data_IF_166662269067
#
_entry.id   IF_166662269067
#
_cell.length_a   1.000
_cell.length_b   1.000
_cell.length_c   1.000
_cell.angle_alpha   90.00
_cell.angle_beta   90.00
_cell.angle_gamma   90.00
#
_symmetry.space_group_name_H-M   'P 1'
#
loop_
_entity.id
_entity.type
_entity.pdbx_description
1 polymer ?
#
# COMPACT_ATOMS: atom_id res chain seq x y z
N UNK A 1 17.05 23.61 -23.70
CA UNK A 1 16.33 24.49 -24.14
C UNK A 1 14.54 24.04 -24.03
N UNK A 2 14.07 24.33 -23.25
CA UNK A 2 12.39 23.91 -22.96
C UNK A 2 11.83 24.27 -24.11
N UNK A 3 11.65 23.07 -25.15
CA UNK A 3 10.32 22.39 -26.10
C UNK A 3 8.94 23.15 -25.89
N UNK A 4 8.65 23.01 -24.31
CA UNK A 4 7.21 23.38 -23.96
C UNK A 4 7.24 25.14 -24.24
N UNK A 5 7.96 26.00 -24.03
CA UNK A 5 7.88 27.53 -24.12
C UNK A 5 7.78 28.07 -25.50
N UNK A 6 8.51 26.94 -26.07
CA UNK A 6 8.34 27.40 -28.14
C UNK A 6 7.08 27.10 -28.40
N UNK A 7 6.67 25.96 -27.84
CA UNK A 7 5.15 25.65 -28.42
C UNK A 7 4.40 26.39 -27.81
N UNK A 8 4.18 26.89 -26.67
CA UNK A 8 3.68 27.76 -26.04
C UNK A 8 3.45 29.06 -27.21
N UNK A 9 4.34 29.55 -27.06
CA UNK A 9 4.50 31.27 -27.74
C UNK A 9 3.77 31.08 -29.01
N UNK A 10 4.47 29.78 -29.58
CA UNK A 10 3.47 29.67 -31.34
C UNK A 10 1.60 29.79 -31.00
N UNK A 11 1.62 28.54 -30.37
CA UNK A 11 0.20 28.76 -30.03
C UNK A 11 -0.58 30.18 -29.41
N UNK A 12 0.27 31.06 -28.57
CA UNK A 12 -0.12 32.37 -28.45
C UNK A 12 0.02 33.12 -29.78
N UNK A 13 1.06 33.07 -30.50
CA UNK A 13 0.79 34.09 -31.42
C UNK A 13 -0.02 33.67 -32.85
N UNK A 14 -0.66 32.46 -32.73
CA UNK A 14 -2.33 32.41 -33.04
C UNK A 14 -3.24 32.61 -32.59
N UNK A 15 -3.74 32.93 -31.57
CA UNK A 15 -4.74 32.84 -30.53
C UNK A 15 -4.76 34.15 -29.40
N UNK A 16 -3.63 35.13 -29.50
CA UNK A 16 -3.30 36.01 -28.84
C UNK A 16 -3.55 36.09 -27.42
N UNK A 17 -3.83 34.56 -26.88
CA UNK A 17 -4.01 34.41 -25.33
C UNK A 17 -2.89 34.92 -24.59
N UNK A 18 -3.12 35.65 -23.30
CA UNK A 18 -2.26 36.37 -22.26
C UNK A 18 -1.39 35.35 -21.42
N UNK A 19 -2.59 34.20 -21.02
CA UNK A 19 -1.54 33.56 -19.97
C UNK A 19 -1.47 32.49 -20.67
N UNK A 20 -0.84 32.17 -22.07
CA UNK A 20 0.08 31.02 -22.76
C UNK A 20 1.64 31.52 -22.85
N UNK A 21 1.47 33.40 -23.17
CA UNK A 21 2.59 33.93 -23.06
C UNK A 21 3.33 33.58 -21.82
N UNK A 22 2.30 33.79 -20.21
CA UNK A 22 2.73 34.09 -18.81
C UNK A 22 3.03 32.92 -18.43
N UNK A 23 2.73 31.57 -19.05
CA UNK A 23 2.72 30.27 -18.60
C UNK A 23 4.39 29.76 -19.49
N UNK A 24 4.17 30.51 -20.79
CA UNK A 24 5.48 29.83 -21.30
C UNK A 24 6.41 30.87 -20.90
N UNK A 25 6.98 31.99 -20.18
CA UNK A 25 7.65 32.55 -19.53
C UNK A 25 7.84 32.04 -17.83
N UNK A 26 6.40 31.84 -17.08
CA UNK A 26 6.54 31.40 -16.27
C UNK A 26 6.62 29.55 -16.01
N UNK A 27 7.53 29.12 -16.55
CA UNK A 27 7.64 27.26 -16.81
C UNK A 27 7.43 26.60 -15.64
N UNK A 28 7.40 27.01 -14.31
CA UNK A 28 7.20 26.12 -13.16
C UNK A 28 6.03 25.34 -12.86
N UNK A 29 5.00 26.19 -13.21
CA UNK A 29 3.45 25.35 -13.07
C UNK A 29 3.50 23.97 -14.03
N UNK A 30 3.70 24.64 -15.42
CA UNK A 30 4.13 23.16 -16.44
C UNK A 30 4.86 22.34 -16.06
N UNK A 31 5.90 22.55 -15.29
CA UNK A 31 7.32 21.69 -15.47
C UNK A 31 6.32 20.55 -13.74
N UNK A 32 5.75 21.55 -13.09
CA UNK A 32 5.33 20.99 -11.87
C UNK A 32 4.25 19.70 -12.21
N UNK A 33 3.21 20.21 -13.11
CA UNK A 33 2.14 19.10 -14.45
C UNK A 33 2.87 18.06 -15.05
N UNK A 34 4.21 18.22 -15.70
CA UNK A 34 4.95 17.63 -16.36
C UNK A 34 5.10 16.49 -15.48
N UNK A 35 5.61 16.69 -14.18
CA UNK A 35 6.37 15.63 -12.82
C UNK A 35 5.19 14.79 -12.71
N UNK A 36 3.90 15.53 -12.46
CA UNK A 36 2.45 14.68 -11.64
C UNK A 36 2.36 13.84 -13.43
N UNK A 37 2.36 14.06 -14.84
CA UNK A 37 2.08 13.44 -15.56
C UNK A 37 2.89 11.96 -15.91
N UNK A 38 4.35 12.30 -15.87
CA UNK A 38 5.07 11.62 -15.97
C UNK A 38 5.38 10.81 -14.73
N UNK A 39 4.81 10.80 -13.23
CA UNK A 39 4.94 10.01 -12.62
C UNK A 39 3.20 8.89 -12.38
N UNK A 40 1.94 9.73 -12.97
CA UNK A 40 1.40 9.19 -13.38
C UNK A 40 1.32 7.63 -14.38
N UNK A 41 2.14 8.16 -15.44
CA UNK A 41 2.56 7.40 -16.47
C UNK A 41 3.68 6.31 -16.33
N UNK A 42 4.01 6.04 -15.26
CA UNK A 42 5.07 5.64 -14.55
C UNK A 42 4.04 4.35 -14.07
N UNK A 43 3.25 5.38 -12.80
CA UNK A 43 2.18 4.39 -12.07
C UNK A 43 1.11 3.63 -12.96
N UNK A 44 0.71 3.91 -14.27
CA UNK A 44 -0.50 3.49 -15.58
C UNK A 44 0.84 2.54 -16.32
N UNK A 45 1.95 2.54 -16.30
CA UNK A 45 2.89 1.21 -16.89
C UNK A 45 2.82 0.72 -15.66
N UNK A 46 2.62 0.19 -14.65
CA UNK A 46 3.38 -0.29 -13.28
C UNK A 46 1.83 -1.15 -12.94
N UNK A 47 0.20 -0.47 -13.83
CA UNK A 47 -0.45 -1.50 -13.75
C UNK A 47 -0.61 -2.59 -13.79
N UNK A 48 0.14 -2.92 -15.29
CA UNK A 48 0.08 -4.10 -15.80
C UNK A 48 0.64 -5.45 -15.06
N UNK A 49 1.79 -4.73 -13.80
CA UNK A 49 2.23 -5.27 -12.74
C UNK A 49 1.19 -5.96 -11.67
N UNK A 50 0.62 -4.91 -11.27
CA UNK A 50 -0.16 -4.64 -10.17
C UNK A 50 -1.57 -5.38 -10.45
N UNK A 51 -2.14 -5.26 -11.46
CA UNK A 51 -3.14 -6.52 -12.36
C UNK A 51 -3.36 -8.36 -11.67
N UNK A 52 -1.92 -8.42 -11.74
CA UNK A 52 -1.78 -9.33 -11.44
C UNK A 52 -2.25 -10.07 -9.85
N UNK A 53 -3.16 -10.75 -9.86
CA UNK A 53 -4.64 -11.02 -8.84
C UNK A 53 -3.86 -11.76 -7.39
N UNK A 54 -2.83 -11.77 -7.43
CA UNK A 54 -2.21 -12.02 -6.23
C UNK A 54 -2.11 -10.43 -5.17
N UNK A 55 -1.51 -9.38 -5.89
CA UNK A 55 -0.83 -8.09 -5.62
C UNK A 55 -1.92 -7.51 -4.74
N UNK A 56 -3.10 -7.44 -6.14
CA UNK A 56 -4.66 -6.76 -5.79
C UNK A 56 -4.98 -7.44 -4.51
N UNK A 57 -4.93 -8.84 -4.60
CA UNK A 57 -5.79 -9.57 -3.14
C UNK A 57 -4.64 -9.26 -2.09
N UNK A 58 -3.62 -9.10 -2.09
CA UNK A 58 -2.51 -8.92 -0.83
C UNK A 58 -3.11 -7.50 -0.28
N UNK A 59 -3.72 -6.19 -1.09
CA UNK A 59 -3.84 -4.72 -1.19
C UNK A 59 -5.14 -5.13 -0.38
N UNK A 60 -5.95 -5.94 -0.86
CA UNK A 60 -7.50 -5.96 -0.03
C UNK A 60 -7.65 -6.68 1.29
N UNK A 61 -6.56 -7.28 1.21
CA UNK A 61 -6.45 -8.06 2.97
C UNK A 61 -5.43 -7.71 3.46
N UNK A 62 -5.14 -6.02 3.46
CA UNK A 62 -4.15 -5.56 4.15
C UNK A 62 -4.43 -5.28 5.49
N UNK A 63 -5.69 -4.89 6.20
CA UNK A 63 -6.28 -5.05 7.80
C UNK A 63 -6.16 -6.14 8.10
N UNK A 64 -6.61 -7.51 7.35
CA UNK A 64 -6.38 -8.75 7.88
C UNK A 64 -5.12 -9.41 7.60
N UNK A 65 -3.96 -9.28 7.27
CA UNK A 65 -2.69 -9.49 7.50
C UNK A 65 -1.91 -8.44 8.60
N UNK A 66 -2.40 -7.35 8.64
CA UNK A 66 -2.12 -6.49 10.01
C UNK A 66 -2.28 -7.11 11.18
N UNK A 67 -3.84 -7.47 11.08
CA UNK A 67 -4.61 -8.24 12.48
C UNK A 67 -3.68 -9.55 12.77
N UNK A 68 -3.52 -10.70 11.55
CA UNK A 68 -2.95 -11.76 11.88
C UNK A 68 -1.62 -11.45 12.14
N UNK A 69 -0.68 -10.17 11.40
CA UNK A 69 0.84 -10.12 11.88
C UNK A 69 0.64 -9.82 13.45
N UNK A 70 -0.06 -8.49 13.93
CA UNK A 70 -0.39 -8.37 15.36
C UNK A 70 -0.76 -9.41 16.63
N UNK A 71 -1.36 -10.09 16.09
CA UNK A 71 -1.82 -11.33 16.87
C UNK A 71 -0.78 -12.51 17.31
N UNK A 72 0.11 -12.66 15.90
CA UNK A 72 1.20 -14.00 15.92
C UNK A 72 2.41 -12.72 16.98
N UNK A 73 2.85 -11.97 16.22
CA UNK A 73 3.71 -11.40 16.71
C UNK A 73 3.88 -11.03 18.52
N UNK A 74 2.70 -10.42 18.88
CA UNK A 74 2.42 -10.05 20.14
C UNK A 74 1.31 -11.16 20.67
N UNK A 75 0.83 -12.39 20.19
CA UNK A 75 0.11 -12.17 20.60
C UNK A 75 -1.43 -11.47 21.10
N UNK A 76 -2.43 -11.86 20.52
CA UNK A 76 -3.81 -11.03 21.34
C UNK A 76 -3.78 -10.88 22.41
N UNK A 77 -4.99 -10.44 22.88
CA UNK A 77 -5.35 -9.77 24.42
C UNK A 77 -4.74 -10.86 25.05
N UNK A 78 -4.78 -12.59 24.93
CA UNK A 78 -3.95 -13.09 26.05
C UNK A 78 -2.11 -13.08 25.94
N UNK A 79 -1.83 -12.89 25.09
CA UNK A 79 -0.21 -11.82 25.94
C UNK A 79 0.70 -13.10 25.47
N UNK A 80 0.36 -14.08 24.38
CA UNK A 80 1.30 -15.37 23.93
C UNK A 80 1.83 -14.98 22.73
N UNK A 81 2.70 -13.91 22.68
CA UNK A 81 3.25 -14.00 21.25
C UNK A 81 4.45 -14.59 21.02
N UNK A 82 4.91 -14.68 19.60
CA UNK A 82 6.17 -15.13 19.07
C UNK A 82 7.17 -13.89 19.93
N UNK A 83 6.94 -12.54 20.22
CA UNK A 83 7.79 -11.91 20.99
C UNK A 83 8.66 -12.42 22.30
N UNK A 84 7.78 -12.85 22.91
CA UNK A 84 7.82 -13.51 24.02
C UNK A 84 8.47 -14.43 24.02
N UNK A 85 8.93 -15.66 23.36
CA UNK A 85 9.46 -16.55 23.19
C UNK A 85 10.59 -16.34 22.37
N UNK A 86 10.99 -15.48 21.49
CA UNK A 86 12.05 -15.31 21.04
C UNK A 86 12.58 -13.63 20.76
N UNK A 87 12.35 -13.18 22.12
CA UNK A 87 13.00 -12.22 22.52
C UNK A 87 14.59 -12.04 23.16
N UNK A 88 15.20 -11.76 22.13
CA UNK A 88 16.83 -11.28 22.49
C UNK A 88 17.80 -12.84 22.47
N UNK A 89 17.20 -13.73 21.76
CA UNK A 89 17.90 -15.24 22.20
C UNK A 89 18.34 -15.98 20.70
N UNK A 90 17.70 -14.56 19.33
CA UNK A 90 18.02 -15.32 18.18
C UNK A 90 19.27 -14.46 18.02
N UNK A 91 20.70 -15.21 17.41
CA UNK A 91 21.97 -14.90 16.11
C UNK A 91 20.88 -14.05 14.81
N UNK A 92 21.86 -12.62 14.80
CA UNK A 92 21.40 -12.11 13.42
C UNK A 92 20.75 -13.02 12.15
N UNK A 93 21.64 -13.96 11.83
CA UNK A 93 21.37 -14.78 11.09
C UNK A 93 19.85 -15.94 11.26
N UNK A 94 19.44 -16.44 12.12
CA UNK A 94 18.33 -16.77 12.30
C UNK A 94 17.18 -15.91 12.51
N UNK A 95 17.41 -14.49 13.09
CA UNK A 95 16.27 -13.85 13.14
C UNK A 95 15.85 -12.95 11.36
N UNK A 96 17.44 -13.41 10.58
CA UNK A 96 16.55 -13.23 8.73
C UNK A 96 15.81 -14.09 8.41
N UNK A 97 16.20 -15.13 8.60
CA UNK A 97 15.62 -16.55 8.01
C UNK A 97 13.84 -16.48 9.15
N UNK A 98 14.06 -16.29 10.34
CA UNK A 98 12.85 -16.15 10.97
C UNK A 98 11.80 -15.05 10.56
N UNK A 99 12.19 -14.01 10.05
CA UNK A 99 11.28 -13.03 9.69
C UNK A 99 10.68 -13.19 8.30
N UNK A 100 11.94 -14.32 7.41
CA UNK A 100 11.08 -14.57 6.11
C UNK A 100 9.95 -15.28 5.90
N UNK A 101 10.68 -16.31 6.89
CA UNK A 101 9.21 -17.74 7.03
C UNK A 101 8.34 -16.92 7.55
N UNK A 102 8.31 -16.11 8.63
CA UNK A 102 7.40 -15.25 9.47
C UNK A 102 6.35 -14.86 8.39
N UNK A 103 7.11 -13.85 7.57
CA UNK A 103 6.16 -13.03 6.64
C UNK A 103 5.38 -13.33 5.25
N UNK A 104 6.31 -14.96 4.85
CA UNK A 104 5.46 -15.59 3.95
C UNK A 104 4.29 -16.60 4.79
N UNK A 105 4.24 -16.93 6.26
CA UNK A 105 3.41 -17.85 6.80
C UNK A 105 2.22 -16.44 7.24
N UNK A 106 2.63 -15.46 7.23
CA UNK A 106 1.07 -14.02 7.94
C UNK A 106 0.68 -14.33 6.52
N UNK A 107 1.18 -14.12 5.04
CA UNK A 107 0.94 -13.52 3.91
C UNK A 107 -0.14 -14.77 3.69
N UNK A 108 0.58 -16.33 3.82
CA UNK A 108 -0.25 -17.72 3.57
C UNK A 108 -1.84 -17.44 4.68
N UNK A 109 -1.58 -17.32 5.75
CA UNK A 109 -2.91 -17.10 6.67
C UNK A 109 -3.77 -16.25 6.22
N UNK A 110 -3.53 -14.82 5.68
CA UNK A 110 -4.37 -13.73 5.18
C UNK A 110 -5.09 -14.13 3.74
N UNK A 111 -4.08 -14.64 3.36
CA UNK A 111 -4.85 -15.36 2.33
C UNK A 111 -6.12 -16.35 2.44
N UNK A 112 -5.44 -17.37 2.98
CA UNK A 112 -6.64 -18.62 3.11
C UNK A 112 -7.23 -18.46 3.97
N UNK A 113 -7.44 -17.57 4.92
CA UNK A 113 -8.14 -17.43 6.28
C UNK A 113 -9.15 -16.13 6.09
N UNK A 114 -8.90 -15.27 4.88
CA UNK A 114 -9.69 -14.35 4.64
C UNK A 114 -10.96 -14.51 3.92
N UNK A 115 -11.37 -15.69 4.97
CA UNK A 115 -13.48 -15.07 5.41
C UNK A 115 -13.73 -14.56 6.43
N UNK A 116 -12.75 -13.38 6.79
CA UNK A 116 -13.11 -12.78 8.55
C UNK A 116 -14.52 -12.50 8.49
N UNK A 117 -15.44 -12.50 8.24
CA UNK A 117 -16.32 -12.50 8.34
C UNK A 117 -17.06 -13.48 8.92
N UNK A 118 -16.63 -14.90 9.12
CA UNK A 118 -16.97 -15.94 10.02
C UNK A 118 -16.66 -16.19 10.84
N UNK A 119 -15.59 -15.99 11.19
CA UNK A 119 -14.39 -15.55 12.44
C UNK A 119 -14.76 -14.59 13.41
N UNK A 120 -14.79 -13.14 12.30
CA UNK A 120 -15.25 -11.99 13.46
C UNK A 120 -16.94 -12.42 13.77
N UNK A 121 -18.02 -12.62 13.09
CA UNK A 121 -18.93 -12.59 13.22
C UNK A 121 -19.32 -13.74 14.82
N UNK A 122 -18.67 -14.73 14.26
CA UNK A 122 -18.10 -15.71 15.46
C UNK A 122 -17.70 -15.46 16.28
N UNK A 123 -16.79 -14.68 16.87
CA UNK A 123 -16.53 -14.20 18.07
C UNK A 123 -17.11 -13.16 18.48
N UNK A 124 -17.56 -12.19 17.91
CA UNK A 124 -18.67 -11.04 18.26
C UNK A 124 -19.95 -11.66 18.83
N UNK A 125 -20.33 -13.16 18.32
CA UNK A 125 -21.53 -13.46 18.75
C UNK A 125 -21.66 -14.69 19.70
N UNK A 126 -20.15 -15.11 20.31
CA UNK A 126 -20.10 -15.35 21.25
C UNK A 126 -19.63 -14.72 22.57
N UNK A 127 -19.25 -13.60 22.36
CA UNK A 127 -19.35 -12.20 23.30
C UNK A 127 -20.22 -11.88 23.90
N UNK A 128 -21.27 -11.21 22.70
CA UNK A 128 -22.22 -11.29 22.93
C UNK A 128 -23.76 -11.73 23.86
N UNK A 129 -23.39 -13.50 22.93
CA UNK A 129 -24.12 -14.28 23.63
C UNK A 129 -23.64 -14.84 24.97
N UNK A 130 -22.36 -14.14 25.56
CA UNK A 130 -21.74 -14.71 26.89
C UNK A 130 -22.20 -13.10 27.95
N UNK A 131 -22.50 -12.38 27.19
CA UNK A 131 -23.30 -10.96 27.77
C UNK A 131 -24.41 -10.77 28.38
N UNK A 132 -25.23 -11.77 27.43
CA UNK A 132 -26.47 -11.74 27.14
C UNK A 132 -27.16 -13.01 28.26
N UNK A 133 -26.52 -13.64 29.07
CA UNK A 133 -26.84 -14.85 29.96
C UNK A 133 -25.89 -14.59 31.29
#
# INVERSE_FOLDING_TARGET
MFCSSWLLLEIYSLTDFELLKQSANYNYLFTRLGNVLLLLGVFYALERVSKQSIISKIGEKTLSIYVIHFILLYGSFTGFGLKRYLNKSLEPYEAIIGAILFMITVCFLAFHYAKPNTFVYNLIRKTIDKFKN
#
